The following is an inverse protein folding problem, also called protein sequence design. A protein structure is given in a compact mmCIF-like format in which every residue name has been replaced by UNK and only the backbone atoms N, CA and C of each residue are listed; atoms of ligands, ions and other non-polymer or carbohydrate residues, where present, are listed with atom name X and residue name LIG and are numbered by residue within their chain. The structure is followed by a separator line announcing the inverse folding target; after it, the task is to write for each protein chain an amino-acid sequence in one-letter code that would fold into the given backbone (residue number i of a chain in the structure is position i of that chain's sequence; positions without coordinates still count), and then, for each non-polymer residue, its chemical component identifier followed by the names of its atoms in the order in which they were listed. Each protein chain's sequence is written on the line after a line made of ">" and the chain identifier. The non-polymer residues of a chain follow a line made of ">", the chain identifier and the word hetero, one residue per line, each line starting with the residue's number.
data_IF_662823907382
#
_entry.id   IF_662823907382
#
_cell.length_a   1.000
_cell.length_b   1.000
_cell.length_c   1.000
_cell.angle_alpha   90.00
_cell.angle_beta   90.00
_cell.angle_gamma   90.00
#
_symmetry.space_group_name_H-M   'P 1'
#
loop_
_entity.id
_entity.type
_entity.pdbx_description
1 polymer ?
#
# COMPACT_ATOMS: atom_id res chain seq x y z
N UNK A 1 -16.29 -43.08 15.47
CA UNK A 1 -15.76 -41.36 16.00
C UNK A 1 -14.28 -40.76 14.97
N UNK A 2 -14.68 -40.12 14.22
CA UNK A 2 -13.41 -39.71 13.48
C UNK A 2 -12.75 -39.03 14.14
N UNK A 3 -11.64 -39.13 14.65
CA UNK A 3 -10.39 -38.19 15.14
C UNK A 3 -10.18 -37.17 14.08
N UNK A 4 -10.13 -36.30 13.99
CA UNK A 4 -10.38 -34.93 13.57
C UNK A 4 -8.66 -35.09 13.74
N UNK A 5 -7.89 -35.20 12.59
CA UNK A 5 -6.43 -35.28 13.48
C UNK A 5 -5.79 -33.57 12.89
N UNK A 6 -5.92 -33.21 13.98
CA UNK A 6 -5.25 -31.79 14.01
C UNK A 6 -4.12 -31.30 13.64
N UNK A 7 -4.04 -31.24 11.82
CA UNK A 7 -2.56 -30.89 11.41
C UNK A 7 -2.11 -29.70 11.57
N UNK A 8 -1.08 -29.19 12.79
CA UNK A 8 -0.57 -27.77 13.07
C UNK A 8 0.71 -27.45 11.54
N UNK A 9 0.35 -26.35 11.14
CA UNK A 9 1.44 -26.05 10.06
C UNK A 9 2.03 -24.45 10.25
N UNK A 10 3.19 -24.43 10.03
CA UNK A 10 4.00 -23.24 10.20
C UNK A 10 3.90 -22.12 9.35
N UNK A 11 3.36 -20.73 9.66
CA UNK A 11 3.67 -19.39 8.46
C UNK A 11 4.89 -19.13 8.53
N UNK A 12 4.93 -18.76 7.38
CA UNK A 12 6.84 -18.30 7.40
C UNK A 12 6.70 -17.02 6.80
N UNK A 13 6.45 -16.55 8.13
CA UNK A 13 6.15 -14.74 7.39
C UNK A 13 6.92 -13.85 8.28
N UNK A 14 8.47 -14.40 8.79
CA UNK A 14 9.19 -13.39 9.94
C UNK A 14 9.66 -12.63 8.55
N UNK A 15 9.80 -10.66 9.29
CA UNK A 15 9.77 -9.91 8.57
C UNK A 15 9.33 -9.52 7.79
N UNK A 16 8.11 -9.79 6.89
CA UNK A 16 6.94 -9.63 6.70
C UNK A 16 6.30 -7.86 7.03
N UNK A 17 6.22 -6.97 6.17
CA UNK A 17 5.83 -5.37 6.78
C UNK A 17 4.07 -6.13 6.40
N UNK A 18 3.35 -4.80 7.09
CA UNK A 18 2.10 -4.44 6.97
C UNK A 18 2.12 -3.62 5.97
N UNK A 19 0.90 -4.16 4.87
CA UNK A 19 1.03 -3.38 3.49
C UNK A 19 -0.07 -1.93 3.64
N UNK A 20 -0.42 -1.32 2.35
CA UNK A 20 -1.48 -0.14 2.16
C UNK A 20 -0.91 0.95 2.88
N UNK A 21 0.01 0.77 3.89
CA UNK A 21 0.87 2.24 4.80
C UNK A 21 2.24 2.35 4.40
N UNK A 22 2.64 3.23 3.78
CA UNK A 22 4.08 3.51 4.05
C UNK A 22 5.02 3.38 5.28
N UNK A 23 6.26 2.28 5.49
CA UNK A 23 7.00 2.77 6.67
C UNK A 23 7.61 4.34 6.71
N UNK A 24 7.70 5.30 6.06
CA UNK A 24 8.00 6.46 6.13
C UNK A 24 7.10 7.40 4.90
N UNK A 25 7.08 8.41 5.97
CA UNK A 25 5.84 9.28 4.98
C UNK A 25 6.21 11.01 5.59
N UNK A 26 6.87 11.67 4.78
CA UNK A 26 7.34 12.81 4.95
C UNK A 26 6.40 14.33 4.63
N UNK A 27 6.41 15.18 4.63
CA UNK A 27 5.27 16.07 4.54
C UNK A 27 5.79 17.80 4.89
N UNK A 28 5.96 18.49 4.28
CA UNK A 28 6.64 19.70 4.10
C UNK A 28 5.46 20.95 3.45
N UNK A 29 4.65 21.64 4.20
CA UNK A 29 3.54 22.68 3.78
C UNK A 29 4.32 23.76 4.12
N UNK A 30 3.82 24.80 3.58
CA UNK A 30 3.75 26.10 3.44
C UNK A 30 2.66 27.05 3.75
N UNK A 31 2.14 27.86 4.27
CA UNK A 31 0.80 28.62 4.20
C UNK A 31 1.43 30.08 4.14
N UNK A 32 0.28 30.46 3.48
CA UNK A 32 0.70 32.49 3.46
C UNK A 32 -0.93 32.61 3.36
N UNK A 33 -0.82 33.91 4.34
CA UNK A 33 -2.47 34.60 4.64
C UNK A 33 -1.95 35.95 4.07
N UNK A 34 -2.88 36.63 3.72
CA UNK A 34 -2.89 37.96 3.33
C UNK A 34 -3.81 38.65 3.23
N UNK A 35 -4.79 39.85 3.39
CA UNK A 35 -5.83 40.35 2.85
C UNK A 35 -7.42 39.54 2.86
N UNK A 36 -6.89 38.95 3.68
CA UNK A 36 -8.18 37.59 3.47
C UNK A 36 -8.18 36.42 2.23
N UNK A 37 -7.44 36.74 1.41
CA UNK A 37 -6.61 35.07 0.43
C UNK A 37 -5.63 34.04 1.62
N UNK A 38 -5.83 33.18 1.17
CA UNK A 38 -4.79 31.91 2.06
C UNK A 38 -4.54 31.41 0.74
N UNK A 39 -3.23 31.08 0.52
CA UNK A 39 -2.30 30.36 -0.01
C UNK A 39 -1.57 28.55 0.70
N UNK A 40 -1.60 27.57 0.03
CA UNK A 40 -1.24 26.37 1.13
C UNK A 40 -0.46 25.73 0.15
N UNK A 41 0.79 25.20 0.15
CA UNK A 41 1.28 24.68 -0.63
C UNK A 41 1.50 23.13 0.09
N UNK A 42 1.58 21.72 -0.13
CA UNK A 42 2.34 21.01 1.06
C UNK A 42 2.72 19.86 -0.49
N UNK A 43 3.84 19.42 0.23
CA UNK A 43 4.76 18.41 -0.61
C UNK A 43 4.79 17.22 0.31
N UNK A 44 4.42 15.96 -0.37
CA UNK A 44 4.35 14.98 0.50
C UNK A 44 5.28 13.92 0.16
N UNK A 45 5.88 13.30 0.87
CA UNK A 45 6.92 12.53 -0.22
C UNK A 45 6.75 10.84 0.53
N UNK A 46 6.86 9.99 -0.27
CA UNK A 46 5.84 8.53 0.77
C UNK A 46 7.33 7.59 0.18
N UNK A 47 7.72 6.52 1.12
CA UNK A 47 8.59 5.63 0.97
C UNK A 47 8.75 4.21 1.51
N UNK A 48 9.01 3.22 1.05
CA UNK A 48 9.12 1.93 1.12
C UNK A 48 7.46 1.46 1.91
N UNK A 49 6.67 1.84 0.75
CA UNK A 49 5.04 0.55 0.38
C UNK A 49 5.11 -0.92 0.02
N UNK A 50 4.84 -1.87 1.07
CA UNK A 50 4.95 -3.04 0.77
C UNK A 50 3.98 -3.71 -0.11
N UNK A 51 3.40 -5.06 -0.66
CA UNK A 51 2.14 -5.11 -1.16
C UNK A 51 1.74 -6.29 0.19
N UNK A 52 0.21 -6.28 0.05
CA UNK A 52 -0.24 -7.44 0.72
C UNK A 52 -0.17 -8.75 0.33
N UNK A 53 0.47 -10.21 0.97
CA UNK A 53 0.93 -11.40 0.91
C UNK A 53 0.14 -12.22 1.27
N UNK A 54 0.09 -13.20 0.69
CA UNK A 54 -1.03 -14.41 1.02
C UNK A 54 -0.29 -15.32 2.09
N UNK A 55 -0.17 -15.64 3.33
CA UNK A 55 -0.11 -16.14 4.21
C UNK A 55 -0.41 -18.01 3.52
N UNK A 56 -0.97 -18.21 3.00
CA UNK A 56 -1.79 -19.58 2.64
C UNK A 56 -0.27 -19.94 1.58
N UNK A 57 0.39 -19.07 0.94
CA UNK A 57 1.14 -19.62 -0.20
C UNK A 57 2.34 -19.57 1.04
N UNK A 58 2.69 -19.18 2.10
CA UNK A 58 3.93 -19.08 2.71
C UNK A 58 3.60 -20.25 3.92
N UNK A 59 2.71 -21.69 4.19
CA UNK A 59 2.63 -22.39 4.45
C UNK A 59 3.50 -23.44 4.40
N UNK A 60 4.38 -24.32 5.30
CA UNK A 60 5.04 -24.92 5.35
C UNK A 60 4.56 -26.54 4.24
N UNK A 61 3.58 -27.02 4.23
CA UNK A 61 3.53 -27.78 3.41
C UNK A 61 3.27 -27.42 1.60
N UNK A 62 2.77 -25.86 1.66
CA UNK A 62 3.18 -25.11 0.22
C UNK A 62 4.04 -25.14 -0.20
N UNK A 63 5.58 -24.68 0.85
CA UNK A 63 6.35 -24.75 0.52
C UNK A 63 7.66 -25.52 0.55
N UNK A 64 6.91 -26.76 0.68
CA UNK A 64 7.63 -28.07 1.21
C UNK A 64 8.56 -28.62 1.97
N UNK A 65 7.84 -27.96 3.25
CA UNK A 65 9.21 -28.09 4.42
C UNK A 65 8.42 -28.28 5.66
N UNK A 66 8.64 -28.96 6.63
CA UNK A 66 8.13 -29.19 8.32
C UNK A 66 8.99 -28.25 9.00
N UNK A 67 8.49 -27.88 9.98
CA UNK A 67 9.03 -27.33 11.35
C UNK A 67 9.38 -28.47 11.64
N UNK A 68 10.87 -28.13 11.96
CA UNK A 68 11.66 -29.50 12.85
C UNK A 68 11.86 -28.77 14.44
N UNK A 69 12.24 -29.83 15.37
CA UNK A 69 13.02 -29.27 16.71
C UNK A 69 14.29 -28.40 16.58
N UNK A 70 14.84 -28.39 15.50
CA UNK A 70 16.16 -27.85 15.25
C UNK A 70 16.09 -26.98 13.97
N UNK A 71 14.97 -26.22 13.86
CA UNK A 71 14.65 -25.66 12.57
C UNK A 71 13.75 -26.31 11.38
N UNK A 72 13.80 -25.60 10.19
CA UNK A 72 13.02 -26.38 9.28
C UNK A 72 13.71 -27.93 8.85
N UNK A 73 12.68 -28.68 7.74
CA UNK A 73 13.49 -29.63 7.88
C UNK A 73 12.40 -30.11 6.43
N UNK A 74 13.06 -30.44 5.40
CA UNK A 74 12.66 -30.77 4.18
C UNK A 74 11.83 -32.48 4.57
N UNK A 75 11.08 -32.82 2.89
CA UNK A 75 10.30 -34.54 2.74
C UNK A 75 11.26 -35.54 3.55
N UNK A 76 12.39 -35.25 3.17
CA UNK A 76 13.76 -35.97 3.33
C UNK A 76 13.88 -35.68 4.78
N UNK A 77 13.42 -35.29 5.72
CA UNK A 77 14.06 -34.95 7.33
C UNK A 77 15.30 -34.38 7.71
N UNK A 78 15.91 -34.08 6.20
CA UNK A 78 17.12 -33.18 6.16
C UNK A 78 16.70 -31.88 6.81
N UNK A 79 17.73 -30.70 7.62
CA UNK A 79 17.64 -29.62 7.28
C UNK A 79 17.84 -28.69 5.86
N UNK A 80 16.66 -28.16 5.40
CA UNK A 80 16.63 -27.57 4.40
C UNK A 80 16.43 -26.17 4.58
N UNK A 81 17.23 -25.65 3.86
CA UNK A 81 17.13 -23.66 3.69
C UNK A 81 16.20 -23.39 2.89
N UNK A 82 15.09 -23.27 3.72
CA UNK A 82 13.57 -23.11 2.82
C UNK A 82 14.25 -21.35 2.50
N UNK A 83 14.29 -20.85 1.07
CA UNK A 83 13.89 -19.51 0.62
C UNK A 83 12.36 -19.49 0.40
N UNK A 84 12.07 -18.95 1.18
CA UNK A 84 10.87 -17.79 1.76
C UNK A 84 10.83 -17.06 1.05
N UNK A 85 9.68 -16.93 0.04
CA UNK A 85 10.09 -15.72 -1.08
C UNK A 85 9.43 -14.39 -0.42
N UNK A 86 10.45 -13.22 -1.02
CA UNK A 86 10.39 -11.82 0.11
C UNK A 86 9.01 -10.98 -0.54
N UNK A 87 8.67 -10.67 0.50
CA UNK A 87 7.30 -9.47 0.28
C UNK A 87 7.86 -8.55 -0.95
N UNK A 88 7.14 -7.84 -2.07
CA UNK A 88 7.15 -6.80 -2.59
C UNK A 88 7.28 -5.37 -1.75
N UNK A 89 8.54 -4.70 -2.17
CA UNK A 89 8.57 -3.54 -1.53
C UNK A 89 8.37 -2.64 -3.22
N UNK A 90 7.60 -1.34 -2.54
CA UNK A 90 7.18 -0.55 -3.79
C UNK A 90 8.02 0.99 -3.77
N UNK A 91 8.28 1.39 -4.64
CA UNK A 91 8.94 2.36 -5.07
C UNK A 91 8.32 3.54 -4.49
N UNK A 92 8.97 4.35 -3.65
CA UNK A 92 8.10 5.46 -3.21
C UNK A 92 7.75 6.83 -4.04
N UNK A 93 6.69 7.66 -3.92
CA UNK A 93 6.53 8.87 -5.04
C UNK A 93 6.64 10.11 -3.69
N UNK A 94 6.44 11.23 -4.47
CA UNK A 94 6.24 12.45 -4.19
C UNK A 94 4.77 12.42 -5.00
N UNK A 95 4.38 13.52 -4.18
CA UNK A 95 2.66 14.15 -4.43
C UNK A 95 2.87 15.93 -3.68
N UNK A 96 2.51 16.37 -4.78
CA UNK A 96 2.60 18.29 -4.15
C UNK A 96 1.08 18.42 -4.24
N UNK A 97 -0.06 18.90 -3.48
CA UNK A 97 -1.11 20.01 -2.94
C UNK A 97 -1.33 20.76 -2.63
N UNK A 98 -2.19 21.67 -3.66
CA UNK A 98 -2.21 23.14 -3.78
C UNK A 98 -3.52 23.59 -3.15
N UNK A 99 -3.55 24.34 -2.44
CA UNK A 99 -5.02 25.16 -1.68
C UNK A 99 -4.87 26.63 -2.52
N UNK A 100 -6.16 27.24 -2.81
CA UNK A 100 -6.15 28.36 -2.80
C UNK A 100 -7.67 28.86 -2.69
N UNK A 101 -7.39 30.37 -1.52
CA UNK A 101 -8.69 30.43 -0.67
C UNK A 101 -8.90 31.81 -0.88
N UNK A 102 -10.19 32.69 -1.24
CA UNK A 102 -10.52 33.91 -0.41
C UNK A 102 -11.89 33.98 0.62
N UNK A 103 -11.62 35.19 1.29
CA UNK A 103 -12.77 35.57 2.47
C UNK A 103 -12.92 36.69 2.21
N UNK A 104 -13.79 36.93 1.84
CA UNK A 104 -14.75 38.18 1.57
C UNK A 104 -16.04 38.77 2.89
N UNK A 105 -15.58 39.48 3.26
CA UNK A 105 -16.18 40.34 4.10
C UNK A 105 -17.33 41.38 3.60
N UNK A 106 -18.86 41.02 3.26
CA UNK A 106 -19.91 41.41 3.06
C UNK A 106 -20.25 42.34 4.17
N UNK A 107 -21.07 43.73 3.61
CA UNK A 107 -22.35 44.20 4.52
C UNK A 107 -22.82 43.55 5.75
N UNK A 108 -23.80 43.79 6.55
CA UNK A 108 -24.57 43.30 7.64
C UNK A 108 -23.85 41.99 8.39
N UNK A 109 -22.50 41.90 8.35
CA UNK A 109 -22.38 40.55 9.11
C UNK A 109 -21.81 39.78 8.21
N UNK A 110 -22.56 39.33 7.14
CA UNK A 110 -22.43 38.80 5.68
C UNK A 110 -20.74 38.07 5.60
N UNK A 111 -20.89 36.91 5.09
CA UNK A 111 -19.21 36.79 4.49
C UNK A 111 -19.22 35.40 3.36
N UNK A 112 -18.65 35.76 2.61
CA UNK A 112 -18.43 34.42 1.40
C UNK A 112 -17.32 34.15 1.58
N UNK A 113 -16.83 33.14 1.53
CA UNK A 113 -15.77 32.55 1.03
C UNK A 113 -15.93 31.20 -0.11
N UNK A 114 -14.36 31.53 -0.88
CA UNK A 114 -14.16 30.39 -1.86
C UNK A 114 -13.22 29.91 -1.72
N UNK A 115 -13.35 28.27 -1.98
CA UNK A 115 -11.66 27.75 -1.61
C UNK A 115 -11.57 26.66 -2.84
N UNK A 116 -10.63 26.29 -3.62
CA UNK A 116 -10.01 26.12 -4.02
C UNK A 116 -8.98 24.98 -3.80
N UNK A 117 -9.04 23.39 -3.75
CA UNK A 117 -7.99 22.52 -3.39
C UNK A 117 -7.60 21.29 -4.46
N UNK A 118 -6.67 21.73 -4.79
CA UNK A 118 -6.08 20.74 -5.86
C UNK A 118 -5.32 19.47 -5.26
N UNK A 119 -5.56 18.42 -5.28
CA UNK A 119 -4.92 17.46 -4.80
C UNK A 119 -3.80 16.55 -5.66
N UNK A 120 -2.39 16.32 -6.00
CA UNK A 120 -1.42 15.30 -6.73
C UNK A 120 -1.49 16.54 -7.89
N UNK A 121 -0.93 17.67 -7.64
CA UNK A 121 -0.78 18.56 -9.32
C UNK A 121 0.34 18.10 -9.63
N UNK A 122 1.27 17.23 -9.48
CA UNK A 122 2.46 16.63 -10.40
C UNK A 122 1.84 15.81 -10.65
N UNK A 123 0.61 15.19 -10.82
CA UNK A 123 -0.31 13.96 -11.48
C UNK A 123 0.56 12.65 -12.00
N UNK A 124 1.16 12.19 -10.21
CA UNK A 124 1.74 10.77 -10.28
C UNK A 124 0.86 10.23 -9.77
N UNK A 125 1.10 9.50 -11.11
CA UNK A 125 -0.38 8.35 -11.51
C UNK A 125 0.44 6.59 -11.19
N UNK A 126 1.34 6.58 -11.18
CA UNK A 126 2.85 5.64 -11.31
C UNK A 126 3.13 5.09 -9.99
N UNK A 127 3.07 5.85 -9.13
CA UNK A 127 3.29 5.18 -7.46
C UNK A 127 2.32 4.60 -6.79
N UNK A 128 2.60 3.31 -7.10
CA UNK A 128 2.00 2.47 -6.29
C UNK A 128 1.76 2.24 -4.61
N UNK A 129 0.64 2.18 -4.38
CA UNK A 129 -0.33 2.72 -2.92
C UNK A 129 -0.07 1.42 -2.16
N UNK A 130 -0.83 0.08 -2.91
CA UNK A 130 -1.09 -0.89 -2.31
C UNK A 130 -0.99 -2.07 -3.16
N UNK A 131 -1.93 -3.39 -2.96
CA UNK A 131 -1.85 -4.30 -3.84
C UNK A 131 -1.68 -5.32 -2.94
N UNK A 132 -2.19 -6.97 -3.65
CA UNK A 132 -2.06 -8.37 -2.99
C UNK A 132 -1.77 -9.00 -3.82
N UNK A 133 -1.02 -9.99 -3.39
CA UNK A 133 -1.04 -11.16 -4.15
C UNK A 133 -2.09 -11.76 -4.81
N UNK A 134 -2.07 -12.35 -5.47
CA UNK A 134 -3.23 -13.24 -6.30
C UNK A 134 -2.94 -14.89 -6.17
N UNK A 135 -3.70 -15.68 -5.75
CA UNK A 135 -3.80 -17.03 -5.39
C UNK A 135 -4.21 -18.03 -6.52
N UNK A 136 -3.80 -17.40 -7.63
CA UNK A 136 -3.82 -17.67 -8.66
C UNK A 136 -2.51 -18.93 -8.71
N UNK A 137 -3.14 -20.42 -9.13
CA UNK A 137 -2.41 -21.43 -9.24
C UNK A 137 -1.84 -21.36 -11.03
N UNK A 138 -0.43 -21.23 -10.82
CA UNK A 138 -0.02 -21.19 -12.52
C UNK A 138 1.01 -22.46 -12.33
N UNK A 139 1.06 -23.06 -11.12
CA UNK A 139 1.79 -24.80 -11.49
C UNK A 139 1.77 -25.46 -12.70
N UNK A 140 0.44 -25.21 -13.28
CA UNK A 140 0.00 -25.72 -14.68
C UNK A 140 0.11 -24.70 -16.17
N UNK A 141 1.15 -24.38 -16.80
CA UNK A 141 1.12 -23.65 -17.69
C UNK A 141 1.62 -24.72 -19.00
N UNK A 142 1.05 -24.54 -19.95
CA UNK A 142 1.81 -25.93 -20.73
C UNK A 142 1.73 -27.50 -20.12
N UNK A 143 0.90 -27.55 -19.44
CA UNK A 143 0.79 -29.25 -18.87
C UNK A 143 2.59 -29.43 -18.22
N UNK A 144 3.10 -28.51 -17.59
CA UNK A 144 4.73 -28.43 -17.48
C UNK A 144 4.22 -27.90 -15.51
N UNK A 145 4.28 -28.58 -14.34
CA UNK A 145 4.59 -27.96 -13.71
C UNK A 145 5.68 -26.77 -13.31
N UNK A 146 5.54 -25.83 -13.09
CA UNK A 146 6.42 -24.80 -13.21
C UNK A 146 6.45 -24.21 -11.45
N UNK A 147 7.50 -24.00 -10.81
CA UNK A 147 7.90 -23.19 -9.46
C UNK A 147 6.70 -22.03 -9.05
N UNK A 148 5.79 -21.61 -8.76
CA UNK A 148 5.35 -20.51 -8.27
C UNK A 148 5.94 -19.07 -7.79
N UNK A 149 5.83 -18.49 -9.05
CA UNK A 149 6.51 -16.98 -9.05
C UNK A 149 5.69 -16.10 -8.21
N UNK A 150 6.21 -15.46 -6.85
CA UNK A 150 5.22 -14.61 -5.90
C UNK A 150 5.96 -12.98 -7.05
N UNK A 151 4.39 -11.97 -6.48
CA UNK A 151 4.19 -11.31 -7.66
C UNK A 151 4.07 -11.21 -9.24
N UNK A 152 3.93 -12.37 -9.59
CA UNK A 152 3.59 -12.05 -10.90
C UNK A 152 2.35 -12.43 -11.27
N UNK A 153 1.44 -12.62 -10.46
CA UNK A 153 0.03 -12.30 -10.77
C UNK A 153 -0.57 -11.16 -9.56
N UNK A 154 0.84 -10.26 -9.39
CA UNK A 154 -0.12 -9.43 -8.07
C UNK A 154 -0.83 -8.17 -8.78
N UNK A 155 -2.28 -7.72 -7.93
CA UNK A 155 -2.73 -6.44 -8.61
C UNK A 155 -2.03 -5.44 -7.86
N UNK A 156 -2.30 -4.17 -8.50
CA UNK A 156 -1.73 -3.12 -7.68
C UNK A 156 -2.72 -2.36 -7.74
N UNK A 157 -2.64 -1.15 -6.49
CA UNK A 157 -3.27 -0.26 -6.52
C UNK A 157 -2.20 1.26 -6.69
N UNK A 158 -3.05 2.54 -7.54
CA UNK A 158 -2.01 3.35 -7.89
C UNK A 158 -2.65 4.27 -7.22
N UNK A 159 -1.64 5.85 -7.13
CA UNK A 159 -2.15 7.07 -6.36
C UNK A 159 -3.12 7.27 -7.29
N UNK A 160 -4.14 8.25 -7.00
CA UNK A 160 -5.09 8.81 -7.47
C UNK A 160 -4.50 10.37 -8.00
N UNK A 161 -4.24 10.24 -9.59
CA UNK A 161 -4.32 11.60 -10.85
C UNK A 161 -4.63 12.78 -10.07
N UNK A 162 -4.32 13.82 -10.68
CA UNK A 162 -4.88 15.15 -10.25
C UNK A 162 -6.04 15.12 -9.95
N UNK A 163 -6.67 15.60 -9.01
CA UNK A 163 -7.73 15.96 -8.58
C UNK A 163 -8.19 17.13 -7.74
N UNK A 164 -9.42 17.92 -7.58
CA UNK A 164 -9.68 18.69 -7.07
C UNK A 164 -11.46 18.76 -6.93
N UNK A 165 -11.53 20.03 -5.82
CA UNK A 165 -13.05 20.92 -5.30
C UNK A 165 -13.27 21.95 -5.07
N UNK A 166 -13.76 22.33 -5.32
CA UNK A 166 -14.00 24.38 -5.28
C UNK A 166 -15.29 24.07 -4.41
N UNK A 167 -15.00 24.64 -2.90
CA UNK A 167 -16.44 24.67 -2.02
C UNK A 167 -16.05 25.92 -1.73
N UNK A 168 -17.73 26.83 -1.90
CA UNK A 168 -18.00 27.87 -1.69
C UNK A 168 -18.99 27.79 -0.65
N UNK A 169 -18.83 28.47 0.69
CA UNK A 169 -19.64 28.89 1.62
C UNK A 169 -19.90 30.28 1.62
N UNK A 170 -21.20 30.56 2.12
CA UNK A 170 -22.18 32.17 2.12
C UNK A 170 -22.30 32.35 3.89
N UNK A 171 -22.08 32.98 4.40
CA UNK A 171 -22.69 33.42 5.76
C UNK A 171 -23.46 34.58 5.36
N UNK A 172 -24.59 34.09 6.48
CA UNK A 172 -26.20 35.60 6.35
C UNK A 172 -25.87 35.66 7.78
#
# INVERSE_FOLDING_TARGET
>A
RNESETTQDVVYIDGMKESGTPLSAYSLGLDYNVKGWFFSINGNYYHRGFIDFSTYRRLGKVLGVSAGENGTVGEDGNKVSVNIPGQEEFDGGFMLDLSIGKYIRLQKGRALSINLTLNNVTNNTDMKTGGYEQNRDDAYDDGRERPYQFSRHSKYYYAQGLNGFLNIGFRF
#
